data_IF_687049017680
#
_entry.id   IF_687049017680
#
_cell.length_a   1.000
_cell.length_b   1.000
_cell.length_c   1.000
_cell.angle_alpha   90.00
_cell.angle_beta   90.00
_cell.angle_gamma   90.00
#
_symmetry.space_group_name_H-M   'P 1'
#
loop_
_entity.id
_entity.type
_entity.pdbx_description
1 polymer ?
#
# COMPACT_ATOMS: atom_id res chain seq x y z
N UNK A 1 21.75 -30.95 42.39
CA UNK A 1 20.87 -29.92 43.53
C UNK A 1 21.46 -28.35 42.65
N UNK A 2 20.62 -28.10 41.75
CA UNK A 2 21.07 -26.81 40.90
C UNK A 2 19.70 -26.00 40.58
N UNK A 3 18.35 -26.16 41.57
CA UNK A 3 17.40 -25.75 41.31
C UNK A 3 16.69 -24.32 41.62
N UNK A 4 17.72 -23.77 42.45
CA UNK A 4 17.77 -22.73 43.38
C UNK A 4 17.91 -20.92 42.66
N UNK A 5 18.67 -21.01 41.51
CA UNK A 5 19.41 -20.04 41.57
C UNK A 5 18.56 -19.31 40.64
N UNK A 6 16.84 -19.60 40.24
CA UNK A 6 16.28 -19.14 39.07
C UNK A 6 15.29 -18.12 40.44
N UNK A 7 14.93 -18.91 41.34
CA UNK A 7 13.92 -18.41 42.38
C UNK A 7 14.23 -17.09 43.07
N UNK A 8 15.58 -17.13 43.33
CA UNK A 8 16.35 -16.00 44.05
C UNK A 8 16.57 -15.19 43.22
N UNK A 9 17.00 -14.96 41.98
CA UNK A 9 16.54 -13.98 41.18
C UNK A 9 15.61 -13.42 40.75
N UNK A 10 14.23 -14.04 40.85
CA UNK A 10 12.84 -13.39 40.93
C UNK A 10 12.44 -12.51 42.25
N UNK A 11 12.66 -12.98 43.20
CA UNK A 11 12.38 -12.76 44.58
C UNK A 11 13.79 -11.96 45.19
N UNK A 12 14.92 -11.65 44.26
CA UNK A 12 15.45 -9.99 44.54
C UNK A 12 15.49 -8.96 43.84
N UNK A 13 14.77 -8.67 42.36
CA UNK A 13 14.48 -7.61 41.90
C UNK A 13 12.61 -8.04 41.32
N UNK A 14 12.15 -7.94 42.74
CA UNK A 14 10.40 -7.78 42.17
C UNK A 14 9.96 -6.85 41.21
N UNK A 15 10.77 -5.40 41.96
CA UNK A 15 10.25 -4.29 40.81
C UNK A 15 10.61 -4.42 39.52
N UNK A 16 11.96 -4.80 39.37
CA UNK A 16 12.26 -4.80 37.73
C UNK A 16 11.58 -6.25 36.74
N UNK A 17 11.03 -6.96 37.84
CA UNK A 17 10.23 -8.35 36.80
C UNK A 17 9.02 -7.73 37.03
N UNK A 18 8.34 -6.85 37.57
CA UNK A 18 6.89 -5.89 37.45
C UNK A 18 6.99 -5.07 36.01
N UNK A 19 8.15 -4.18 36.07
CA UNK A 19 8.48 -3.50 35.38
C UNK A 19 8.72 -3.68 33.64
N UNK A 20 9.59 -5.14 33.62
CA UNK A 20 9.08 -6.11 32.68
C UNK A 20 7.93 -6.83 32.02
N UNK A 21 7.40 -6.89 32.89
CA UNK A 21 6.24 -7.54 32.65
C UNK A 21 5.22 -6.69 32.11
N UNK A 22 4.82 -5.56 33.07
CA UNK A 22 3.89 -4.37 32.23
C UNK A 22 4.12 -3.85 31.16
N UNK A 23 5.55 -4.26 30.99
CA UNK A 23 6.25 -3.39 29.85
C UNK A 23 5.87 -4.61 28.92
N UNK A 24 5.52 -5.81 28.80
CA UNK A 24 5.45 -6.50 27.56
C UNK A 24 4.25 -6.93 27.66
N UNK A 25 3.03 -6.03 28.58
CA UNK A 25 1.59 -6.46 28.54
C UNK A 25 1.37 -5.00 27.28
N UNK A 26 2.35 -4.17 27.89
CA UNK A 26 1.78 -2.58 26.84
C UNK A 26 2.57 -3.24 25.69
N UNK A 27 3.41 -3.78 25.40
CA UNK A 27 4.07 -4.01 23.50
C UNK A 27 2.55 -5.52 23.05
N UNK A 28 2.06 -6.77 23.49
CA UNK A 28 1.00 -6.82 23.54
C UNK A 28 -0.23 -6.12 22.82
N UNK A 29 -0.47 -5.43 23.97
CA UNK A 29 -1.55 -4.54 23.21
C UNK A 29 -1.20 -3.35 22.37
N UNK A 30 0.18 -2.86 22.17
CA UNK A 30 -0.14 -1.89 20.90
C UNK A 30 0.01 -2.85 20.03
N UNK A 31 0.92 -3.88 19.83
CA UNK A 31 0.69 -5.36 18.56
C UNK A 31 -0.75 -5.49 18.26
N UNK A 32 -1.64 -6.03 19.58
CA UNK A 32 -3.21 -6.14 19.00
C UNK A 32 -3.89 -4.44 18.49
N UNK A 33 -3.54 -3.79 18.98
CA UNK A 33 -3.83 -2.21 18.26
C UNK A 33 -3.84 -2.01 17.06
N UNK A 34 -2.77 -2.07 16.15
CA UNK A 34 -1.99 -2.15 14.93
C UNK A 34 -2.94 -3.04 14.19
N UNK A 35 -2.97 -4.35 15.01
CA UNK A 35 -3.61 -5.46 14.05
C UNK A 35 -4.81 -5.02 13.89
N UNK A 36 -5.67 -4.27 14.86
CA UNK A 36 -7.09 -4.28 15.08
C UNK A 36 -7.18 -2.92 14.06
N UNK A 37 -6.40 -2.14 13.23
CA UNK A 37 -6.62 -0.69 12.35
C UNK A 37 -6.91 -1.16 11.03
N UNK A 38 -6.14 -2.51 10.78
CA UNK A 38 -7.36 -3.13 9.22
C UNK A 38 -8.01 -3.41 9.43
N UNK A 39 -8.35 -3.95 10.00
CA UNK A 39 -10.06 -4.81 10.10
C UNK A 39 -11.42 -3.35 10.57
N UNK A 40 -10.56 -2.32 11.43
CA UNK A 40 -11.25 -1.01 10.90
C UNK A 40 -11.37 -0.36 10.28
N UNK A 41 -10.53 -0.39 9.06
CA UNK A 41 -10.47 0.61 7.86
C UNK A 41 -11.57 -0.19 7.09
N UNK A 42 -11.12 -1.48 6.87
CA UNK A 42 -12.21 -2.94 6.17
C UNK A 42 -13.96 -2.42 6.80
N UNK A 43 -13.81 -2.17 7.65
CA UNK A 43 -15.54 -1.92 8.65
C UNK A 43 -15.95 -0.40 8.07
N UNK A 44 -15.18 0.67 7.78
CA UNK A 44 -15.12 2.13 7.70
C UNK A 44 -14.44 2.61 6.83
N UNK A 45 -14.25 2.55 5.81
CA UNK A 45 -13.64 2.84 4.42
C UNK A 45 -14.45 4.87 4.34
N UNK A 46 -13.60 5.33 3.75
CA UNK A 46 -13.97 6.63 3.55
C UNK A 46 -13.81 6.42 1.87
N UNK A 47 -15.27 6.99 1.35
CA UNK A 47 -15.43 6.82 -0.18
C UNK A 47 -15.06 7.78 -0.79
N UNK A 48 -14.19 8.16 -1.60
CA UNK A 48 -13.38 8.98 -2.34
C UNK A 48 -13.90 8.82 -4.05
N UNK A 49 -14.93 9.75 -4.55
CA UNK A 49 -15.16 9.47 -5.71
C UNK A 49 -14.05 10.01 -7.28
N UNK A 50 -13.82 9.32 -7.93
CA UNK A 50 -12.69 9.98 -8.52
C UNK A 50 -12.87 9.17 -10.08
N UNK A 51 -13.71 9.97 -11.03
CA UNK A 51 -14.58 10.05 -12.52
C UNK A 51 -15.63 9.11 -12.28
N UNK A 52 -15.76 7.76 -12.82
CA UNK A 52 -16.21 6.86 -12.69
C UNK A 52 -16.02 5.93 -11.63
N UNK A 53 -15.76 6.15 -11.25
CA UNK A 53 -15.40 5.44 -9.54
C UNK A 53 -14.76 5.99 -8.71
N UNK A 54 -15.34 4.52 -7.71
CA UNK A 54 -14.94 5.07 -6.28
C UNK A 54 -13.97 4.40 -5.50
N UNK A 55 -13.18 4.71 -4.90
CA UNK A 55 -11.53 4.48 -4.13
C UNK A 55 -12.64 4.45 -2.62
N UNK A 56 -12.09 3.49 -2.23
CA UNK A 56 -11.96 2.91 -0.95
C UNK A 56 -11.18 3.36 0.22
N UNK A 57 -11.08 4.46 0.39
CA UNK A 57 -9.45 4.92 0.89
C UNK A 57 -9.37 4.73 2.49
N UNK A 58 -8.37 4.72 3.46
CA UNK A 58 -7.76 4.81 4.96
C UNK A 58 -8.61 6.31 5.09
N UNK A 59 -9.37 6.69 6.26
CA UNK A 59 -9.70 7.68 7.12
C UNK A 59 -8.51 8.77 7.23
N UNK A 60 -7.31 8.22 7.35
CA UNK A 60 -5.96 9.08 8.01
C UNK A 60 -5.24 9.39 6.23
N UNK A 61 -6.01 9.06 5.04
CA UNK A 61 -5.56 9.44 3.64
C UNK A 61 -5.71 10.70 3.26
N UNK A 62 -5.14 11.75 3.18
CA UNK A 62 -5.97 13.08 3.00
C UNK A 62 -4.98 13.42 1.65
N UNK A 63 -6.41 13.85 0.82
CA UNK A 63 -6.24 14.85 -0.30
C UNK A 63 -5.41 15.40 -0.63
N UNK A 64 -4.27 15.84 -1.40
CA UNK A 64 -3.18 16.59 -1.52
C UNK A 64 -3.68 17.41 -2.69
N UNK A 65 -3.63 16.66 -3.63
CA UNK A 65 -3.89 17.34 -5.16
C UNK A 65 -5.21 16.14 -5.56
N UNK A 66 -5.87 17.75 -6.50
CA UNK A 66 -6.89 16.88 -7.21
C UNK A 66 -7.37 17.27 -8.50
N UNK A 67 -7.32 16.83 -9.63
CA UNK A 67 -7.41 17.42 -11.16
C UNK A 67 -8.52 16.76 -11.53
N UNK A 68 -9.24 16.79 -12.59
CA UNK A 68 -10.20 16.26 -13.74
C UNK A 68 -9.83 14.83 -13.88
N UNK A 69 -8.15 14.56 -14.11
CA UNK A 69 -7.77 13.20 -14.00
C UNK A 69 -6.56 12.92 -13.27
N UNK A 70 -6.67 13.28 -12.00
CA UNK A 70 -5.74 12.58 -10.97
C UNK A 70 -5.92 13.13 -10.16
N UNK A 71 -5.89 12.31 -9.28
CA UNK A 71 -6.02 12.22 -7.09
C UNK A 71 -5.26 11.87 -6.49
N UNK A 72 -3.97 12.64 -5.68
CA UNK A 72 -3.20 12.39 -4.93
C UNK A 72 -3.65 12.28 -3.33
N UNK A 73 -3.04 11.22 -2.83
CA UNK A 73 -2.97 10.89 -1.42
C UNK A 73 -1.91 10.90 -0.71
N UNK A 74 -1.64 11.97 0.37
CA UNK A 74 -0.58 11.72 1.32
C UNK A 74 -0.93 11.91 2.98
N UNK A 75 0.49 11.39 3.88
CA UNK A 75 -0.45 11.00 5.21
C UNK A 75 0.21 12.25 5.45
N UNK A 76 -0.34 13.34 5.82
CA UNK A 76 -0.45 14.75 6.47
C UNK A 76 -0.31 14.37 8.09
N UNK A 77 -0.42 13.82 8.51
CA UNK A 77 -0.53 13.46 10.10
C UNK A 77 0.74 12.79 10.46
N UNK A 78 1.59 12.49 9.40
CA UNK A 78 3.00 11.56 10.16
C UNK A 78 4.05 12.66 9.31
N UNK A 79 5.24 12.19 9.71
CA UNK A 79 6.57 12.82 9.06
C UNK A 79 7.16 11.92 7.84
N UNK A 80 7.00 10.92 7.81
CA UNK A 80 7.46 9.73 6.38
C UNK A 80 6.69 10.22 5.06
N UNK A 81 8.15 10.44 4.24
CA UNK A 81 7.92 10.31 2.70
C UNK A 81 6.82 9.29 2.32
N UNK A 82 5.40 9.58 2.08
CA UNK A 82 4.93 8.48 1.31
C UNK A 82 3.53 9.61 0.68
N UNK A 83 3.40 8.56 -0.68
CA UNK A 83 2.27 8.98 -1.20
C UNK A 83 1.34 8.02 -2.13
N UNK A 84 0.30 7.95 -2.40
CA UNK A 84 -0.56 7.54 -3.40
C UNK A 84 -1.64 8.09 -4.13
N UNK A 85 -1.05 8.32 -5.46
CA UNK A 85 -1.52 8.91 -6.41
C UNK A 85 -2.41 8.11 -7.50
N UNK A 86 -3.41 8.32 -7.89
CA UNK A 86 -4.37 7.67 -9.32
C UNK A 86 -4.48 8.78 -10.40
N UNK A 87 -4.57 8.41 -11.53
CA UNK A 87 -4.71 8.87 -13.06
C UNK A 87 -5.62 8.57 -13.45
N UNK A 88 -6.12 8.80 -14.07
CA UNK A 88 -7.12 8.64 -15.11
C UNK A 88 -7.03 9.15 -16.62
N UNK A 89 -7.08 8.53 -17.77
CA UNK A 89 -7.33 9.11 -18.89
C UNK A 89 -8.08 7.91 -19.80
N UNK A 90 -8.51 8.50 -21.38
CA UNK A 90 -8.98 7.38 -22.25
C UNK A 90 -8.38 6.75 -22.29
N UNK A 91 -8.98 5.46 -23.01
CA UNK A 91 -8.28 4.12 -23.58
C UNK A 91 -8.42 4.57 -24.98
N UNK A 92 -6.98 5.16 -25.07
CA UNK A 92 -6.18 5.47 -26.96
C UNK A 92 -5.62 4.42 -27.64
N UNK A 93 -6.55 3.70 -28.77
CA UNK A 93 -5.76 2.85 -29.19
C UNK A 93 -5.87 1.20 -28.51
N UNK A 94 -5.87 -0.29 -28.98
CA UNK A 94 -5.66 -1.20 -28.69
C UNK A 94 -3.71 -1.40 -28.43
N UNK A 95 -3.82 -0.84 -27.26
CA UNK A 95 -2.62 -1.22 -26.53
C UNK A 95 -2.11 -2.34 -25.34
N UNK A 96 -0.88 -2.60 -25.61
CA UNK A 96 -0.80 -4.27 -24.54
C UNK A 96 -0.58 -3.29 -23.63
N UNK A 97 -1.16 -3.86 -22.59
CA UNK A 97 -1.35 -3.38 -20.81
C UNK A 97 0.44 -3.55 -20.42
N UNK A 98 1.10 -4.79 -20.92
CA UNK A 98 2.31 -4.93 -20.10
C UNK A 98 3.23 -4.29 -20.63
N UNK A 99 3.22 -3.67 -22.21
CA UNK A 99 4.33 -2.85 -22.97
C UNK A 99 3.93 -1.60 -22.55
N UNK A 100 2.62 -0.93 -22.33
CA UNK A 100 2.86 0.30 -21.87
C UNK A 100 2.91 0.46 -20.64
N UNK A 101 2.98 -0.87 -19.43
CA UNK A 101 3.27 -0.46 -18.05
C UNK A 101 4.76 -0.41 -18.01
N UNK A 102 5.40 -0.96 -18.56
CA UNK A 102 7.20 -0.91 -18.96
C UNK A 102 7.29 0.55 -18.91
N UNK A 103 6.68 0.96 -20.14
CA UNK A 103 7.09 2.17 -20.52
C UNK A 103 6.95 3.12 -19.67
N UNK A 104 5.59 2.92 -18.91
CA UNK A 104 5.59 4.07 -17.96
C UNK A 104 6.53 3.89 -16.77
N UNK A 105 6.86 2.90 -16.07
CA UNK A 105 8.32 2.37 -14.94
C UNK A 105 9.40 2.96 -16.00
N UNK A 106 9.64 3.26 -17.20
CA UNK A 106 10.87 3.55 -17.83
C UNK A 106 10.70 4.82 -17.68
N UNK A 107 9.70 5.63 -17.64
CA UNK A 107 9.31 7.04 -18.37
C UNK A 107 10.10 7.90 -16.76
N UNK A 108 9.86 6.84 -15.84
CA UNK A 108 10.08 7.36 -14.56
C UNK A 108 11.24 6.62 -13.42
N UNK A 109 12.19 6.62 -14.77
CA UNK A 109 13.26 5.95 -14.30
C UNK A 109 13.76 5.00 -12.94
N UNK A 110 12.52 4.01 -12.69
CA UNK A 110 12.29 3.00 -11.71
C UNK A 110 13.45 1.93 -12.45
N UNK A 111 14.26 1.35 -12.09
CA UNK A 111 15.21 -0.20 -11.72
C UNK A 111 14.78 -0.67 -10.77
N UNK A 112 14.20 -2.19 -10.59
CA UNK A 112 13.29 -2.62 -9.36
C UNK A 112 15.03 -3.76 -9.54
N UNK A 113 14.99 -4.12 -8.28
CA UNK A 113 15.22 -5.49 -7.85
C UNK A 113 15.38 -6.49 -7.87
N UNK A 114 15.93 -7.70 -8.12
CA UNK A 114 15.88 -9.02 -8.91
C UNK A 114 14.58 -9.59 -8.66
N UNK A 115 14.57 -9.58 -6.91
CA UNK A 115 13.34 -9.99 -6.23
C UNK A 115 11.64 -9.23 -6.42
N UNK A 116 11.72 -8.46 -7.39
CA UNK A 116 10.52 -7.70 -7.58
C UNK A 116 9.91 -7.83 -9.02
N UNK A 117 9.01 -9.38 -8.47
CA UNK A 117 7.88 -9.44 -9.43
C UNK A 117 7.17 -8.82 -10.13
N UNK A 118 7.72 -8.73 -12.12
CA UNK A 118 6.14 -8.07 -12.50
C UNK A 118 5.25 -8.88 -12.21
N UNK A 119 3.95 -8.89 -11.41
CA UNK A 119 3.00 -9.52 -11.64
C UNK A 119 2.23 -9.43 -12.79
N UNK A 120 1.93 -10.11 -13.75
CA UNK A 120 1.21 -10.57 -14.93
C UNK A 120 0.08 -11.07 -14.97
N UNK A 121 -1.28 -9.72 -14.75
CA UNK A 121 -2.64 -10.10 -14.05
C UNK A 121 -2.84 -10.70 -13.19
N UNK A 122 -2.65 -9.91 -11.82
CA UNK A 122 -2.72 -10.54 -10.07
C UNK A 122 -4.18 -10.80 -10.38
N UNK A 123 -4.86 -12.10 -9.75
CA UNK A 123 -5.94 -13.08 -10.05
C UNK A 123 -6.62 -11.96 -8.97
N UNK A 124 -5.70 -11.75 -7.48
CA UNK A 124 -6.84 -10.99 -6.87
C UNK A 124 -7.16 -9.73 -7.11
N UNK A 125 -6.69 -9.29 -8.43
CA UNK A 125 -7.47 -7.82 -8.52
C UNK A 125 -8.16 -7.84 -9.51
N UNK A 126 -8.69 -8.94 -9.98
CA UNK A 126 -10.06 -9.02 -11.35
C UNK A 126 -11.48 -9.03 -10.04
N UNK A 127 -11.86 -8.36 -9.63
CA UNK A 127 -12.90 -8.10 -8.96
C UNK A 127 -13.57 -6.59 -9.02
N UNK A 128 -14.89 -6.23 -9.02
CA UNK A 128 -15.38 -5.31 -8.98
C UNK A 128 -15.14 -4.49 -10.20
N UNK A 129 -14.87 -3.01 -10.35
CA UNK A 129 -15.12 -2.32 -11.54
C UNK A 129 -13.44 -3.00 -12.95
N UNK A 130 -12.69 -4.33 -11.60
CA UNK A 130 -11.64 -4.51 -12.97
C UNK A 130 -11.69 -6.00 -12.95
N UNK A 131 -13.25 -6.80 -12.99
CA UNK A 131 -13.39 -8.08 -13.23
C UNK A 131 -13.10 -8.55 -14.50
N UNK A 132 -13.20 -7.34 -15.83
CA UNK A 132 -12.60 -7.75 -17.29
C UNK A 132 -11.73 -6.73 -17.86
N UNK A 133 -10.69 -6.11 -16.59
CA UNK A 133 -9.93 -5.71 -17.21
C UNK A 133 -8.63 -6.28 -17.73
N UNK A 134 -7.79 -5.61 -18.78
CA UNK A 134 -6.52 -6.14 -18.85
C UNK A 134 -5.53 -5.39 -17.30
N UNK A 135 -4.58 -5.95 -16.63
CA UNK A 135 -3.86 -5.24 -15.71
C UNK A 135 -2.24 -5.74 -15.41
N UNK A 136 -1.70 -4.90 -15.42
CA UNK A 136 -0.29 -5.13 -14.95
C UNK A 136 0.06 -4.27 -13.27
N UNK A 137 1.19 -5.70 -12.81
CA UNK A 137 1.38 -5.00 -11.65
C UNK A 137 2.87 -5.22 -11.66
N UNK A 138 2.92 -3.86 -10.76
CA UNK A 138 4.26 -4.72 -9.85
C UNK A 138 4.59 -3.58 -8.67
N UNK A 139 5.11 -4.75 -7.55
CA UNK A 139 5.48 -4.26 -6.30
C UNK A 139 7.05 -4.58 -5.85
N UNK A 140 7.68 -3.51 -5.38
CA UNK A 140 9.11 -4.02 -4.74
C UNK A 140 9.81 -2.60 -4.48
N UNK A 141 11.04 -2.97 -3.86
CA UNK A 141 12.26 -1.98 -4.16
C UNK A 141 12.67 -1.97 -5.20
N UNK A 142 12.93 -0.27 -5.44
CA UNK A 142 13.37 0.49 -7.10
C UNK A 142 14.76 1.17 -6.39
N UNK A 143 15.53 1.23 -7.46
CA UNK A 143 16.33 2.01 -7.96
C UNK A 143 15.62 3.04 -8.42
N UNK A 144 15.71 4.62 -8.20
CA UNK A 144 14.71 5.50 -8.98
C UNK A 144 16.10 6.64 -9.54
N UNK A 145 16.39 6.96 -10.34
CA UNK A 145 16.90 7.97 -11.62
C UNK A 145 18.43 7.53 -11.05
N UNK A 146 18.90 6.41 -10.39
CA UNK A 146 19.85 5.62 -10.45
C UNK A 146 20.74 6.10 -9.11
N UNK A 147 19.68 6.68 -8.21
CA UNK A 147 20.52 7.21 -6.69
C UNK A 147 19.44 6.89 -5.48
N UNK A 148 18.18 7.21 -6.24
CA UNK A 148 17.31 7.27 -4.77
C UNK A 148 16.42 6.07 -4.60
N UNK A 149 16.72 4.88 -3.35
CA UNK A 149 16.32 3.78 -3.07
C UNK A 149 14.87 4.20 -2.26
N UNK A 150 13.91 3.49 -3.49
CA UNK A 150 12.04 4.07 -2.98
C UNK A 150 11.80 2.54 -2.90
N UNK A 151 10.56 2.20 -2.55
CA UNK A 151 9.01 1.17 -1.76
C UNK A 151 8.67 1.67 -2.82
N UNK A 152 8.33 1.15 -4.35
CA UNK A 152 7.52 1.52 -4.96
C UNK A 152 6.31 0.21 -5.82
N UNK A 153 4.47 0.51 -5.41
CA UNK A 153 4.09 -0.57 -6.01
C UNK A 153 3.09 0.54 -7.01
N UNK A 154 2.84 -0.22 -8.26
CA UNK A 154 2.21 0.71 -9.32
C UNK A 154 0.96 -0.49 -9.68
N UNK A 155 -0.09 -0.24 -10.41
CA UNK A 155 -1.13 -1.03 -11.52
C UNK A 155 -1.33 -0.41 -12.37
N UNK A 156 -0.95 -0.81 -13.98
CA UNK A 156 -2.18 -0.12 -14.86
C UNK A 156 -2.96 -1.47 -15.13
N UNK A 157 -4.30 -0.27 -15.02
CA UNK A 157 -5.55 -1.29 -15.67
C UNK A 157 -6.19 -0.48 -16.94
N UNK A 158 -6.46 -1.14 -17.16
CA UNK A 158 -7.33 -0.92 -19.03
C UNK A 158 -9.15 -1.37 -18.81
N UNK A 159 -9.92 -0.48 -18.59
CA UNK A 159 -11.48 -0.70 -18.15
C UNK A 159 -12.16 -0.63 -19.37
N UNK A 160 -11.82 -1.49 -20.30
CA UNK A 160 -12.48 -1.99 -21.89
C UNK A 160 -14.21 -1.35 -21.66
N UNK A 161 -15.10 -1.61 -20.54
CA UNK A 161 -16.02 -1.38 -20.84
C UNK A 161 -16.22 0.04 -20.72
N UNK A 162 -15.48 0.81 -19.94
CA UNK A 162 -15.74 2.12 -19.76
C UNK A 162 -14.57 3.24 -20.42
N UNK A 163 -13.81 2.33 -21.93
CA UNK A 163 -12.81 2.90 -22.74
C UNK A 163 -12.06 3.95 -21.21
N UNK A 164 -11.65 3.52 -20.44
CA UNK A 164 -10.89 4.03 -19.82
C UNK A 164 -9.40 3.79 -19.11
N UNK A 165 -8.22 4.42 -18.86
CA UNK A 165 -7.33 3.51 -18.59
C UNK A 165 -7.08 4.45 -17.03
N UNK A 166 -6.23 3.35 -16.07
CA UNK A 166 -6.11 4.20 -15.09
C UNK A 166 -4.79 3.57 -14.44
N UNK A 167 -3.97 4.23 -14.13
CA UNK A 167 -2.99 4.17 -13.55
C UNK A 167 -2.64 4.46 -12.23
N UNK A 168 -2.16 3.74 -11.23
CA UNK A 168 -2.11 3.65 -10.08
C UNK A 168 -0.83 3.89 -9.46
N UNK A 169 -0.54 4.46 -8.72
CA UNK A 169 0.80 4.40 -7.97
C UNK A 169 0.95 4.70 -6.88
N UNK A 170 1.67 3.84 -5.93
CA UNK A 170 2.34 4.13 -4.09
C UNK A 170 3.47 4.22 -3.99
N UNK A 171 4.21 5.44 -3.79
CA UNK A 171 5.88 5.48 -3.21
C UNK A 171 6.11 6.00 -2.03
N UNK A 172 7.01 5.41 -1.34
CA UNK A 172 7.68 5.78 -0.07
C UNK A 172 9.11 5.23 0.16
N UNK A 173 9.86 5.77 1.01
CA UNK A 173 11.19 5.19 1.26
C UNK A 173 10.89 3.95 1.54
N UNK A 174 11.87 3.29 1.54
CA UNK A 174 11.97 1.32 1.49
C UNK A 174 11.69 1.51 3.09
N UNK A 175 11.94 1.75 4.30
CA UNK A 175 11.26 1.98 5.79
C UNK A 175 10.15 1.78 6.00
N UNK A 176 9.16 3.02 4.63
CA UNK A 176 8.00 2.80 5.09
C UNK A 176 6.77 2.50 4.24
N UNK A 177 7.44 0.99 3.17
CA UNK A 177 6.72 0.44 1.80
C UNK A 177 5.82 -0.44 2.67
N UNK A 178 6.08 -0.92 3.45
CA UNK A 178 4.94 -2.08 4.78
C UNK A 178 3.95 -1.35 5.21
N UNK A 179 4.16 0.09 5.87
CA UNK A 179 2.75 0.70 6.49
C UNK A 179 1.79 0.87 5.98
N UNK A 180 2.01 1.50 4.54
CA UNK A 180 0.69 1.84 3.54
C UNK A 180 0.25 0.71 2.46
N UNK A 181 1.39 0.30 1.96
CA UNK A 181 1.14 -0.55 1.00
C UNK A 181 0.04 -1.23 1.21
N UNK A 182 -0.22 -2.21 2.11
CA UNK A 182 -1.80 -3.26 2.15
C UNK A 182 -2.65 -2.70 2.04
N UNK A 183 -2.58 -0.95 2.49
CA UNK A 183 -4.09 -0.03 2.17
C UNK A 183 -4.04 -0.11 1.03
N UNK A 184 -2.72 0.16 0.27
CA UNK A 184 -2.58 0.71 -1.57
C UNK A 184 -2.79 -0.34 -2.31
N UNK A 185 -2.97 -1.57 -1.67
CA UNK A 185 -3.09 -2.73 -2.55
C UNK A 185 -4.86 -2.86 -2.25
N UNK A 186 -5.47 -2.98 -1.22
CA UNK A 186 -7.16 -2.93 -0.68
C UNK A 186 -7.64 -2.46 -1.64
N UNK A 187 -7.37 -0.64 -1.72
CA UNK A 187 -7.78 0.50 -2.45
C UNK A 187 -8.06 0.18 -4.07
N UNK A 188 -6.91 -0.83 -4.39
CA UNK A 188 -6.58 -0.89 -6.28
C UNK A 188 -8.08 -2.33 -6.25
N UNK A 189 -7.52 -3.44 -5.30
CA UNK A 189 -7.86 -4.53 -5.05
C UNK A 189 -10.23 -4.31 -5.21
N UNK A 190 -10.36 -3.42 -4.73
CA UNK A 190 -12.15 -3.04 -4.28
C UNK A 190 -11.99 -1.81 -4.98
N UNK A 191 -11.99 -1.24 -6.28
CA UNK A 191 -12.18 -0.14 -6.71
C UNK A 191 -13.89 -0.43 -7.53
N UNK A 192 -14.46 0.41 -7.09
CA UNK A 192 -16.03 0.76 -7.47
C UNK A 192 -16.10 1.18 -8.92
N UNK A 193 -17.17 0.95 -9.75
CA UNK A 193 -17.87 1.99 -10.87
C UNK A 193 -18.87 2.16 -10.08
N UNK A 194 -19.29 3.45 -10.24
CA UNK A 194 -20.37 3.96 -9.68
C UNK A 194 -21.89 3.87 -10.42
#
# INVERSE_FOLDING_TARGET
>A
MQTNLSSELFTQHPIAWTLILSFLIGLMYAMRAIKKEKDVFIENPTLVEFGPYILKTPGWWSITSTTDSSIRFERTDTRYDWYAEFFLSDLTHESDVIEEFKEEIHKRSLLFDEDAGVIHQPLSMKKEALEHSDIARVEGTATQNGIERVYFDAMLAFDRDLNKRIWAESKSSVLNGLVEGPYFEYVIQNLKRI
#
